data_IF_865817671614
#
_entry.id   IF_865817671614
#
_cell.length_a   1.000
_cell.length_b   1.000
_cell.length_c   1.000
_cell.angle_alpha   90.00
_cell.angle_beta   90.00
_cell.angle_gamma   90.00
#
_symmetry.space_group_name_H-M   'P 1'
#
loop_
_entity.id
_entity.type
_entity.pdbx_description
1 polymer ?
#
# COMPACT_ATOMS: atom_id res chain seq x y z
N UNK A 1 26.27 -23.27 7.81
CA UNK A 1 24.88 -23.38 6.82
C UNK A 1 25.95 -23.81 5.58
N UNK A 2 25.22 -24.41 4.75
CA UNK A 2 25.70 -24.68 3.09
C UNK A 2 25.89 -23.64 2.24
N UNK A 3 26.79 -23.24 1.60
CA UNK A 3 26.47 -22.36 0.11
C UNK A 3 25.23 -22.37 -0.87
N UNK A 4 25.02 -23.57 -0.74
CA UNK A 4 23.59 -23.89 -1.40
C UNK A 4 22.43 -23.43 -0.54
N UNK A 5 22.31 -23.57 0.92
CA UNK A 5 21.59 -22.73 1.79
C UNK A 5 21.38 -20.59 1.61
N UNK A 6 22.34 -20.39 1.25
CA UNK A 6 22.92 -18.90 1.25
C UNK A 6 22.24 -18.47 -0.34
N UNK A 7 22.13 -19.55 -1.17
CA UNK A 7 21.78 -19.69 -2.91
C UNK A 7 20.61 -19.42 -3.01
N UNK A 8 19.74 -20.36 -1.97
CA UNK A 8 18.17 -20.35 -1.73
C UNK A 8 17.67 -19.47 -1.28
N UNK A 9 18.01 -19.00 0.05
CA UNK A 9 17.71 -17.65 0.77
C UNK A 9 18.02 -16.41 -0.40
N UNK A 10 18.71 -16.34 -0.61
CA UNK A 10 18.85 -14.91 -2.00
C UNK A 10 17.73 -15.05 -2.80
N UNK A 11 17.99 -16.35 -3.45
CA UNK A 11 16.61 -16.24 -4.52
C UNK A 11 15.16 -15.67 -3.78
N UNK A 12 15.01 -16.31 -2.63
CA UNK A 12 13.59 -16.10 -1.75
C UNK A 12 13.89 -14.90 -1.74
N UNK A 13 14.62 -14.17 -1.09
CA UNK A 13 14.69 -12.75 -0.80
C UNK A 13 14.62 -12.20 -1.73
N UNK A 14 14.78 -12.32 -3.06
CA UNK A 14 14.78 -11.53 -4.16
C UNK A 14 13.24 -11.86 -4.81
N UNK A 15 12.68 -12.61 -4.57
CA UNK A 15 11.49 -13.30 -4.89
C UNK A 15 10.36 -12.37 -4.31
N UNK A 16 10.35 -12.46 -2.79
CA UNK A 16 10.05 -11.28 -1.60
C UNK A 16 9.88 -9.86 -2.30
N UNK A 17 11.30 -9.24 -2.67
CA UNK A 17 11.07 -8.04 -2.91
C UNK A 17 10.48 -7.58 -4.28
N UNK A 18 10.43 -8.61 -5.40
CA UNK A 18 9.71 -8.54 -6.14
C UNK A 18 7.64 -8.26 -6.30
N UNK A 19 7.59 -8.92 -5.20
CA UNK A 19 6.39 -9.23 -4.49
C UNK A 19 5.83 -7.97 -4.32
N UNK A 20 6.47 -7.29 -3.41
CA UNK A 20 6.76 -6.21 -2.61
C UNK A 20 6.37 -4.95 -3.74
N UNK A 21 7.24 -4.87 -4.39
CA UNK A 21 7.34 -3.59 -5.49
C UNK A 21 5.94 -3.69 -6.31
N UNK A 22 5.83 -5.27 -6.64
CA UNK A 22 4.29 -5.56 -7.58
C UNK A 22 3.22 -4.57 -6.64
N UNK A 23 3.23 -5.20 -5.47
CA UNK A 23 1.95 -4.90 -4.44
C UNK A 23 2.25 -3.19 -4.29
N UNK A 24 2.99 -2.88 -4.00
CA UNK A 24 3.43 -1.84 -4.21
C UNK A 24 2.62 -0.56 -5.51
N UNK A 25 2.88 -1.12 -6.57
CA UNK A 25 2.29 -0.59 -7.82
C UNK A 25 0.75 -0.69 -7.83
N UNK A 26 0.64 -1.97 -7.56
CA UNK A 26 -0.77 -2.03 -7.88
C UNK A 26 -1.37 -1.44 -6.29
N UNK A 27 -1.33 -1.11 -5.80
CA UNK A 27 -1.93 -0.24 -4.27
C UNK A 27 -1.94 1.30 -4.85
N UNK A 28 -0.89 1.66 -5.73
CA UNK A 28 -0.95 3.19 -6.06
C UNK A 28 -1.73 3.24 -7.00
N UNK A 29 -1.71 1.86 -8.22
CA UNK A 29 -2.91 2.17 -8.85
C UNK A 29 -4.54 2.61 -7.97
N UNK A 30 -4.89 1.23 -7.02
CA UNK A 30 -6.32 1.70 -6.16
C UNK A 30 -6.39 3.39 -5.23
N UNK A 31 -4.94 3.71 -4.88
CA UNK A 31 -5.34 5.08 -4.34
C UNK A 31 -5.57 6.79 -5.63
N UNK A 32 -5.35 5.97 -7.04
CA UNK A 32 -5.57 6.38 -7.91
C UNK A 32 -7.07 6.43 -8.31
N UNK A 33 -7.46 4.96 -8.57
CA UNK A 33 -8.84 5.12 -8.11
C UNK A 33 -10.02 5.42 -7.45
N UNK A 34 -9.51 5.29 -6.05
CA UNK A 34 -10.02 6.20 -4.97
C UNK A 34 -9.84 7.49 -5.13
N UNK A 35 -8.90 8.40 -5.93
CA UNK A 35 -9.14 10.02 -5.70
C UNK A 35 -9.91 10.29 -6.90
N UNK A 36 -9.70 9.63 -8.25
CA UNK A 36 -10.71 9.76 -9.18
C UNK A 36 -12.63 9.31 -9.08
N UNK A 37 -12.12 8.79 -8.04
CA UNK A 37 -13.94 8.69 -7.98
C UNK A 37 -14.62 9.11 -6.53
N UNK A 38 -13.86 9.77 -5.77
CA UNK A 38 -14.40 10.39 -4.66
C UNK A 38 -15.62 11.11 -5.14
N UNK A 39 -15.74 12.01 -6.18
CA UNK A 39 -16.97 13.10 -6.61
C UNK A 39 -18.02 12.00 -5.92
N UNK A 40 -18.33 10.60 -6.88
CA UNK A 40 -18.90 9.94 -7.18
C UNK A 40 -20.15 9.66 -5.40
N UNK A 41 -19.04 9.46 -3.97
CA UNK A 41 -19.45 9.63 -2.77
C UNK A 41 -20.79 11.01 -3.08
N UNK A 42 -20.52 12.07 -3.60
CA UNK A 42 -21.39 13.19 -3.49
C UNK A 42 -22.03 13.59 -4.75
N UNK A 43 -22.73 12.59 -5.81
CA UNK A 43 -23.20 12.45 -6.64
C UNK A 43 -24.34 11.97 -6.42
N UNK A 44 -25.78 12.68 -7.06
CA UNK A 44 -25.92 13.77 -7.66
C UNK A 44 -25.69 14.64 -5.95
N UNK A 45 -25.82 16.32 -6.72
CA UNK A 45 -25.70 16.95 -5.76
C UNK A 45 -27.65 17.36 -5.33
N UNK A 46 -27.11 17.31 -3.98
CA UNK A 46 -28.19 17.43 -3.33
C UNK A 46 -28.57 18.64 -2.78
N UNK A 47 -29.31 19.64 -3.15
CA UNK A 47 -29.58 21.47 -3.27
C UNK A 47 -30.53 21.76 -2.07
N UNK A 48 -30.48 22.96 -1.32
CA UNK A 48 -31.86 22.93 -0.40
C UNK A 48 -32.79 23.26 -1.27
N UNK A 49 -32.29 23.60 -2.54
CA UNK A 49 -33.85 24.28 -2.98
C UNK A 49 -35.08 22.58 -3.27
N UNK A 50 -34.22 21.77 -3.80
CA UNK A 50 -34.80 20.55 -4.43
C UNK A 50 -35.62 19.55 -2.97
N UNK A 51 -34.47 19.55 -2.09
CA UNK A 51 -34.28 18.57 -0.97
C UNK A 51 -33.99 19.32 0.29
N UNK A 52 -34.93 19.21 1.14
CA UNK A 52 -35.67 20.03 2.54
C UNK A 52 -36.32 19.22 3.64
N UNK A 53 -36.14 19.54 4.78
CA UNK A 53 -36.40 19.18 5.75
C UNK A 53 -35.26 18.22 6.94
N UNK A 54 -36.10 17.47 8.33
CA UNK A 54 -34.97 17.13 8.67
C UNK A 54 -34.52 15.38 8.42
N UNK A 55 -35.50 14.61 7.54
CA UNK A 55 -34.97 13.37 6.60
C UNK A 55 -33.83 13.96 5.41
N UNK A 56 -33.92 15.48 5.04
CA UNK A 56 -32.83 15.66 3.68
C UNK A 56 -31.66 15.92 4.94
N UNK A 57 -31.68 16.80 6.06
CA UNK A 57 -30.25 16.79 6.57
C UNK A 57 -29.78 15.75 7.27
N UNK A 58 -30.88 14.49 8.17
CA UNK A 58 -30.23 13.60 8.50
C UNK A 58 -29.55 12.66 7.39
N UNK A 59 -30.09 12.52 6.11
CA UNK A 59 -29.46 12.13 4.89
C UNK A 59 -28.22 12.68 4.66
N UNK A 60 -27.37 13.85 4.38
CA UNK A 60 -26.67 14.66 4.39
C UNK A 60 -25.63 14.20 5.37
N UNK A 61 -25.88 13.86 6.85
CA UNK A 61 -25.05 13.98 7.66
C UNK A 61 -24.45 12.86 7.73
N UNK A 62 -25.17 11.61 7.19
CA UNK A 62 -24.99 10.05 7.03
C UNK A 62 -24.09 10.04 6.09
N UNK A 63 -24.39 10.89 4.78
CA UNK A 63 -23.67 11.13 3.22
C UNK A 63 -21.89 11.56 3.76
N UNK A 64 -22.01 12.66 4.43
CA UNK A 64 -20.78 13.54 4.08
C UNK A 64 -20.06 13.16 5.56
N UNK A 65 -20.44 12.53 6.75
CA UNK A 65 -19.65 12.63 7.81
C UNK A 65 -19.65 11.18 8.10
N UNK A 66 -20.28 9.75 7.47
CA UNK A 66 -19.87 9.13 7.62
C UNK A 66 -19.14 8.21 6.21
N UNK A 67 -20.56 8.72 5.28
CA UNK A 67 -19.80 8.02 3.42
C UNK A 67 -18.17 8.34 3.43
N UNK A 68 -18.49 10.05 3.09
CA UNK A 68 -17.50 10.86 1.95
C UNK A 68 -16.24 10.80 3.02
N UNK A 69 -15.88 11.14 4.72
CA UNK A 69 -15.40 10.87 5.70
C UNK A 69 -14.24 10.26 5.57
N UNK A 70 -14.87 8.52 5.57
CA UNK A 70 -14.73 7.15 5.44
C UNK A 70 -13.56 7.00 4.63
N UNK A 71 -14.25 7.89 2.95
CA UNK A 71 -13.90 7.55 1.81
C UNK A 71 -12.45 8.23 2.07
N UNK A 72 -12.46 9.29 2.44
CA UNK A 72 -11.17 10.24 2.55
C UNK A 72 -9.82 9.78 3.18
N UNK A 73 -10.47 9.05 4.60
CA UNK A 73 -9.73 8.53 5.59
C UNK A 73 -9.03 6.91 4.70
N UNK A 74 -9.54 6.02 4.12
CA UNK A 74 -8.81 5.36 2.94
C UNK A 74 -8.13 6.07 2.35
N UNK A 75 -8.47 6.47 1.30
CA UNK A 75 -7.79 7.38 0.19
C UNK A 75 -6.19 8.13 0.64
N UNK A 76 -6.53 8.84 2.02
CA UNK A 76 -5.60 9.13 2.76
C UNK A 76 -4.44 8.99 3.87
N UNK A 77 -5.35 8.47 4.88
CA UNK A 77 -4.31 8.06 5.99
C UNK A 77 -4.25 6.25 5.79
N UNK A 78 -5.29 5.45 5.89
CA UNK A 78 -4.93 4.23 5.04
C UNK A 78 -3.70 4.04 4.05
N UNK A 79 -4.34 4.38 3.21
CA UNK A 79 -2.99 4.44 1.90
C UNK A 79 -1.88 4.70 2.41
N UNK A 80 -1.24 6.11 3.03
CA UNK A 80 0.12 6.37 3.26
C UNK A 80 0.40 5.62 4.21
N UNK A 81 -0.38 5.22 5.70
CA UNK A 81 0.16 3.91 6.19
C UNK A 81 0.81 3.04 5.45
N UNK A 82 0.24 1.81 5.17
CA UNK A 82 0.39 1.36 4.04
C UNK A 82 1.55 1.00 2.99
N UNK A 83 1.75 2.70 2.55
CA UNK A 83 2.74 2.85 1.61
C UNK A 83 3.64 3.04 2.18
N UNK A 84 4.08 3.50 3.84
CA UNK A 84 5.36 3.95 4.15
C UNK A 84 5.67 2.05 5.10
N UNK A 85 4.71 1.58 5.08
CA UNK A 85 5.60 0.14 5.75
C UNK A 85 5.70 -0.57 4.42
N UNK A 86 5.43 -0.56 3.34
CA UNK A 86 5.96 -1.15 2.15
C UNK A 86 7.29 -0.61 1.72
N UNK A 87 7.52 0.57 1.86
CA UNK A 87 8.59 1.36 2.02
C UNK A 87 9.54 0.63 2.80
N UNK A 88 9.48 0.83 4.02
CA UNK A 88 10.58 0.33 5.03
C UNK A 88 10.84 -1.04 4.82
N UNK A 89 9.42 -2.17 4.12
CA UNK A 89 9.60 -3.66 4.39
C UNK A 89 10.82 -3.73 3.03
N UNK A 90 10.41 -3.41 2.12
CA UNK A 90 11.47 -3.25 0.70
C UNK A 90 12.74 -2.88 0.98
N UNK A 91 13.27 -1.39 1.77
CA UNK A 91 14.90 -1.24 2.22
C UNK A 91 15.20 -2.02 2.67
N UNK A 92 14.64 -2.93 3.76
CA UNK A 92 14.72 -4.01 4.62
C UNK A 92 15.03 -5.10 4.12
N UNK A 93 14.93 -5.93 3.35
CA UNK A 93 14.53 -6.77 2.60
C UNK A 93 15.80 -6.69 1.45
N UNK A 94 16.11 -5.30 0.98
CA UNK A 94 17.64 -4.75 -0.40
C UNK A 94 18.72 -4.88 0.93
N UNK A 95 18.72 -4.60 2.08
CA UNK A 95 19.65 -4.68 3.27
C UNK A 95 19.95 -6.05 3.15
N UNK A 96 19.18 -6.91 3.60
CA UNK A 96 19.42 -8.47 4.14
C UNK A 96 19.86 -8.90 2.71
N UNK A 97 19.35 -8.77 1.27
CA UNK A 97 20.04 -9.54 0.11
C UNK A 97 21.26 -8.96 0.23
N UNK A 98 22.04 -7.88 0.30
CA UNK A 98 23.18 -7.24 0.07
C UNK A 98 24.20 -7.96 1.44
N UNK A 99 23.73 -8.25 1.97
CA UNK A 99 24.11 -9.20 3.70
C UNK A 99 24.52 -10.82 3.36
N UNK A 100 23.37 -11.10 2.39
CA UNK A 100 23.49 -12.44 1.90
C UNK A 100 24.37 -12.57 0.86
N UNK A 101 24.78 -11.56 -0.07
CA UNK A 101 25.91 -11.29 -1.09
C UNK A 101 26.90 -11.39 -0.30
N UNK A 102 27.11 -10.71 0.32
CA UNK A 102 28.58 -10.22 1.10
C UNK A 102 28.87 -12.07 2.07
N UNK A 103 27.89 -12.55 2.31
CA UNK A 103 28.06 -14.23 3.19
C UNK A 103 28.58 -15.08 1.99
N UNK A 104 27.72 -14.65 1.12
CA UNK A 104 28.21 -15.84 -0.36
C UNK A 104 29.21 -15.97 -1.11
N UNK A 105 29.90 -14.11 -0.64
CA UNK A 105 31.15 -14.12 -1.34
C UNK A 105 32.78 -14.33 -0.34
N UNK A 106 32.45 -14.62 0.24
CA UNK A 106 33.11 -14.53 1.50
C UNK A 106 33.33 -16.02 1.75
N UNK A 107 32.32 -17.37 2.26
CA UNK A 107 32.37 -18.41 1.98
C UNK A 107 32.56 -19.04 0.45
N UNK A 108 32.79 -18.42 -0.74
CA UNK A 108 33.34 -18.71 -1.93
C UNK A 108 34.80 -18.56 -1.68
N UNK A 109 35.36 -17.54 -1.28
CA UNK A 109 36.60 -17.33 -0.89
C UNK A 109 37.16 -18.48 0.41
N UNK A 110 36.65 -18.73 1.16
CA UNK A 110 37.04 -19.83 2.21
C UNK A 110 37.27 -21.42 1.73
N UNK A 111 36.48 -21.65 0.39
CA UNK A 111 36.37 -22.72 0.17
C UNK A 111 37.55 -22.96 -1.12
N UNK A 112 38.14 -22.22 -1.58
CA UNK A 112 39.29 -22.22 -2.72
C UNK A 112 40.75 -22.23 -2.18
#
# INVERSE_FOLDING_TARGET
MSLAYWYALLRKKQSDLSRLQTCNGQLTGKQGEFSSNQYLMTQPELTATTWKGTLATRFDDIRIDGILASYKEIQTTQFNNVFSILSDKIQQIKQEIESIRATIARLEADDD
#
